data_IF_310543811172
#
_entry.id   IF_310543811172
#
_cell.length_a   1.000
_cell.length_b   1.000
_cell.length_c   1.000
_cell.angle_alpha   90.00
_cell.angle_beta   90.00
_cell.angle_gamma   90.00
#
_symmetry.space_group_name_H-M   'P 1'
#
loop_
_entity.id
_entity.type
_entity.pdbx_description
1 polymer ?
#
# COMPACT_ATOMS: atom_id res chain seq x y z
N UNK A 1 12.55 -1.50 -27.59
CA UNK A 1 13.73 -2.73 -27.62
C UNK A 1 14.14 -3.29 -26.51
N UNK A 2 14.08 -4.14 -25.84
CA UNK A 2 15.03 -4.34 -24.78
C UNK A 2 16.16 -4.86 -24.57
N UNK A 3 16.94 -4.21 -24.08
CA UNK A 3 18.31 -4.09 -24.40
C UNK A 3 18.92 -4.28 -22.85
N UNK A 4 19.99 -5.27 -22.92
CA UNK A 4 20.86 -5.85 -21.99
C UNK A 4 22.65 -5.37 -22.52
N UNK A 5 22.92 -4.99 -21.95
CA UNK A 5 24.74 -4.32 -22.09
C UNK A 5 25.43 -5.21 -20.59
N UNK A 6 26.79 -5.67 -21.47
CA UNK A 6 27.71 -6.22 -20.37
C UNK A 6 28.59 -5.07 -20.18
N UNK A 7 29.61 -4.60 -19.27
CA UNK A 7 30.68 -4.30 -19.25
C UNK A 7 31.58 -4.07 -18.23
N UNK A 8 32.51 -5.31 -18.04
CA UNK A 8 33.44 -5.36 -16.96
C UNK A 8 32.31 -6.35 -16.15
N UNK A 9 31.88 -5.71 -15.02
CA UNK A 9 31.09 -6.49 -13.91
C UNK A 9 29.81 -6.16 -13.60
N UNK A 10 29.71 -4.84 -14.57
CA UNK A 10 28.39 -4.08 -14.56
C UNK A 10 27.29 -4.30 -15.90
N UNK A 11 25.99 -5.26 -15.86
CA UNK A 11 25.17 -5.48 -16.29
C UNK A 11 24.24 -4.26 -16.28
N UNK A 12 23.96 -3.75 -17.71
CA UNK A 12 22.65 -2.44 -17.71
C UNK A 12 21.36 -3.41 -18.12
N UNK A 13 20.43 -3.05 -17.87
CA UNK A 13 18.83 -3.34 -18.73
C UNK A 13 18.44 -2.15 -18.80
N UNK A 14 17.77 -1.74 -20.23
CA UNK A 14 17.47 -0.75 -20.72
C UNK A 14 16.17 -1.11 -21.51
N UNK A 15 15.27 -0.42 -21.42
CA UNK A 15 13.72 -0.99 -21.74
C UNK A 15 13.11 -2.12 -21.50
N UNK A 16 13.22 -2.83 -20.35
CA UNK A 16 12.97 -3.87 -19.93
C UNK A 16 11.01 -3.64 -20.10
N UNK A 17 10.72 -4.68 -20.27
CA UNK A 17 8.52 -4.75 -20.31
C UNK A 17 8.66 -6.32 -19.87
N UNK A 18 7.69 -6.49 -18.98
CA UNK A 18 6.93 -7.78 -18.61
C UNK A 18 5.85 -7.48 -18.78
N UNK A 19 4.96 -7.60 -19.45
CA UNK A 19 3.47 -7.87 -19.64
C UNK A 19 3.05 -9.36 -19.45
N UNK A 20 2.34 -9.40 -18.53
CA UNK A 20 1.42 -10.74 -17.76
C UNK A 20 0.02 -10.89 -18.28
N UNK A 21 -0.84 -10.13 -18.44
CA UNK A 21 -2.03 -9.79 -18.90
C UNK A 21 -2.82 -9.10 -17.64
N UNK A 22 -2.30 -9.46 -16.69
CA UNK A 22 -2.54 -8.57 -15.32
C UNK A 22 -1.91 -7.60 -14.77
N UNK A 23 -1.22 -7.16 -15.22
CA UNK A 23 -0.35 -5.99 -15.23
C UNK A 23 0.83 -5.75 -15.89
N UNK A 24 1.37 -4.71 -16.37
CA UNK A 24 2.60 -4.15 -17.36
C UNK A 24 3.74 -3.61 -16.36
N UNK A 25 4.85 -4.48 -16.26
CA UNK A 25 6.36 -3.71 -15.56
C UNK A 25 7.11 -3.08 -16.49
N UNK A 26 7.54 -1.62 -16.36
CA UNK A 26 8.65 -1.29 -17.12
C UNK A 26 9.71 -1.22 -16.10
N UNK A 27 11.20 -1.83 -16.93
CA UNK A 27 12.30 -1.85 -16.22
C UNK A 27 13.73 -1.47 -16.70
N UNK A 28 14.30 -0.40 -15.88
CA UNK A 28 15.75 0.01 -16.14
C UNK A 28 16.22 -0.46 -14.98
N UNK A 29 17.55 -0.80 -15.37
CA UNK A 29 18.57 -0.84 -14.33
C UNK A 29 20.43 -1.21 -14.62
N UNK A 30 21.01 -1.13 -13.31
CA UNK A 30 21.72 -1.27 -13.30
C UNK A 30 22.37 -2.34 -12.03
N UNK A 31 22.86 -3.91 -12.51
CA UNK A 31 23.49 -4.59 -11.69
C UNK A 31 25.20 -4.66 -11.63
N UNK A 32 25.67 -4.58 -10.53
CA UNK A 32 27.28 -4.16 -10.54
C UNK A 32 27.47 -5.81 -9.87
N UNK A 33 28.06 -7.16 -10.36
CA UNK A 33 28.79 -8.17 -9.46
C UNK A 33 30.03 -7.58 -9.07
N UNK A 34 30.31 -6.58 -8.23
CA UNK A 34 31.81 -7.06 -8.19
C UNK A 34 32.08 -7.25 -6.39
N UNK A 35 33.11 -8.16 -6.43
CA UNK A 35 33.12 -8.74 -4.83
C UNK A 35 32.92 -7.65 -3.83
N UNK A 36 31.91 -7.51 -3.09
CA UNK A 36 32.15 -6.87 -1.55
C UNK A 36 31.40 -5.46 -2.41
N UNK A 37 31.38 -5.40 -3.00
CA UNK A 37 30.43 -4.33 -4.12
C UNK A 37 29.44 -4.39 -4.66
N UNK A 38 28.63 -5.80 -4.28
CA UNK A 38 27.51 -5.89 -5.20
C UNK A 38 26.46 -4.87 -4.80
N UNK A 39 25.87 -4.45 -5.85
CA UNK A 39 24.49 -3.59 -5.75
C UNK A 39 23.51 -3.83 -7.27
N UNK A 40 22.49 -3.48 -6.33
CA UNK A 40 21.59 -3.70 -7.93
C UNK A 40 20.37 -1.81 -7.57
N UNK A 41 19.92 -1.36 -9.15
CA UNK A 41 19.27 -0.37 -8.83
C UNK A 41 18.50 -0.78 -10.19
N UNK A 42 16.94 -0.89 -9.36
CA UNK A 42 16.01 -0.71 -10.74
C UNK A 42 14.61 0.39 -10.64
N UNK A 43 14.79 0.82 -11.84
CA UNK A 43 13.43 1.99 -11.69
C UNK A 43 12.65 1.65 -12.67
N UNK A 44 11.61 1.98 -12.57
CA UNK A 44 10.38 1.77 -13.57
C UNK A 44 8.63 1.96 -12.97
N UNK A 45 8.23 1.80 -13.68
CA UNK A 45 6.50 1.35 -13.52
C UNK A 45 5.55 -0.03 -13.53
N UNK A 46 5.04 0.34 -12.48
CA UNK A 46 3.98 -1.11 -12.48
C UNK A 46 2.54 -0.96 -12.86
N UNK A 47 1.89 -1.42 -13.71
CA UNK A 47 0.54 -0.62 -13.76
C UNK A 47 -0.32 -2.46 -13.92
N UNK A 48 -1.86 -1.51 -13.92
CA UNK A 48 -2.41 -2.73 -14.01
C UNK A 48 -4.00 -2.39 -14.27
N UNK A 49 -5.04 -3.08 -14.12
CA UNK A 49 -6.40 -2.39 -14.19
C UNK A 49 -6.93 -3.84 -12.57
N UNK A 50 -6.67 -4.10 -12.26
CA UNK A 50 -7.20 -5.23 -11.25
C UNK A 50 -6.07 -5.85 -9.91
N UNK A 51 -5.75 -4.99 -9.18
CA UNK A 51 -4.76 -4.73 -8.31
C UNK A 51 -4.65 -6.71 -7.58
N UNK A 52 -6.33 -6.87 -7.47
CA UNK A 52 -6.31 -8.32 -6.65
C UNK A 52 -5.95 -9.51 -7.71
N UNK A 53 -6.29 -9.59 -8.78
CA UNK A 53 -6.19 -10.59 -10.33
C UNK A 53 -4.55 -10.48 -9.93
N UNK A 54 -3.90 -9.42 -10.23
CA UNK A 54 -2.34 -9.58 -9.93
C UNK A 54 -1.12 -10.02 -9.08
N UNK A 55 -1.95 -9.33 -8.16
CA UNK A 55 -1.32 -10.11 -6.54
C UNK A 55 -1.84 -11.51 -6.77
N UNK A 56 -2.94 -12.05 -6.89
CA UNK A 56 -3.10 -13.45 -7.21
C UNK A 56 -1.99 -14.39 -7.86
N UNK A 57 -1.91 -13.63 -9.12
CA UNK A 57 -0.88 -14.06 -10.18
C UNK A 57 0.43 -14.17 -9.89
N UNK A 58 0.80 -13.91 -8.43
CA UNK A 58 2.21 -13.77 -7.93
C UNK A 58 2.14 -14.66 -6.40
N UNK A 59 0.84 -15.00 -6.15
CA UNK A 59 0.53 -15.52 -4.65
C UNK A 59 0.92 -14.48 -3.66
N UNK A 60 0.48 -13.28 -3.86
CA UNK A 60 0.13 -12.03 -3.12
C UNK A 60 -1.57 -12.09 -2.86
N UNK A 61 -1.71 -12.10 -1.38
CA UNK A 61 -2.68 -11.24 -0.83
C UNK A 61 -3.29 -10.53 -0.98
N UNK A 62 -4.48 -9.55 -0.88
CA UNK A 62 -4.48 -8.54 -0.99
C UNK A 62 -6.18 -8.05 -0.53
N UNK A 63 -6.70 -6.87 0.70
CA UNK A 63 -7.10 -6.91 0.46
C UNK A 63 -8.31 -6.05 0.05
N UNK A 64 -7.63 -5.43 -0.97
CA UNK A 64 -7.86 -4.12 -1.89
C UNK A 64 -8.41 -4.82 -3.42
N UNK A 65 -9.31 -4.84 -3.67
CA UNK A 65 -10.68 -5.60 -4.86
C UNK A 65 -10.64 -4.37 -6.05
N UNK A 66 -10.71 -4.97 -7.45
CA UNK A 66 -11.25 -4.06 -8.33
C UNK A 66 -10.72 -3.19 -8.65
N UNK A 67 -9.60 -2.82 -8.02
CA UNK A 67 -8.91 -1.59 -8.04
C UNK A 67 -7.55 -1.27 -9.32
N UNK A 68 -7.48 -0.57 -10.07
CA UNK A 68 -6.59 -0.09 -10.91
C UNK A 68 -5.06 0.21 -10.23
N UNK A 69 -3.95 -0.14 -10.54
CA UNK A 69 -2.96 0.34 -9.97
C UNK A 69 -1.60 0.72 -11.04
N UNK A 70 -1.01 1.94 -10.58
CA UNK A 70 0.13 2.79 -10.66
C UNK A 70 0.95 2.69 -9.62
N UNK A 71 2.28 2.01 -10.26
CA UNK A 71 3.05 2.49 -9.12
C UNK A 71 4.33 2.61 -9.70
N UNK A 72 4.93 3.97 -9.78
CA UNK A 72 6.61 4.65 -10.12
C UNK A 72 7.32 3.96 -8.83
N UNK A 73 8.57 3.12 -9.29
CA UNK A 73 9.69 2.68 -8.02
C UNK A 73 10.92 3.16 -8.87
N UNK A 74 11.68 3.41 -7.74
CA UNK A 74 13.10 3.77 -7.93
C UNK A 74 13.54 3.34 -6.48
N UNK A 75 14.16 2.25 -7.09
CA UNK A 75 15.04 1.34 -5.94
C UNK A 75 16.44 0.87 -5.93
N UNK A 76 16.83 0.72 -4.83
CA UNK A 76 18.45 0.03 -5.09
C UNK A 76 18.54 -0.96 -3.32
N UNK A 77 19.52 -2.21 -3.70
CA UNK A 77 20.23 -2.95 -2.69
C UNK A 77 21.26 -3.25 -3.13
N UNK A 78 21.84 -3.73 -2.03
CA UNK A 78 23.57 -4.72 -1.68
C UNK A 78 23.23 -6.15 -2.06
N UNK A 79 22.39 -6.43 -2.63
CA UNK A 79 22.64 -7.97 -3.45
C UNK A 79 21.90 -7.94 -4.91
N UNK A 80 21.49 -9.33 -5.44
CA UNK A 80 21.21 -9.71 -6.52
C UNK A 80 19.98 -8.76 -7.49
N UNK A 81 19.36 -8.86 -8.66
CA UNK A 81 18.28 -8.17 -9.19
C UNK A 81 17.42 -9.27 -8.59
N UNK A 82 17.52 -10.70 -8.41
CA UNK A 82 16.74 -11.92 -7.86
C UNK A 82 16.27 -12.08 -6.44
N UNK A 83 17.17 -11.58 -5.63
CA UNK A 83 17.58 -11.73 -4.15
C UNK A 83 17.50 -9.92 -4.01
N UNK A 84 16.68 -9.25 -3.52
CA UNK A 84 16.19 -8.52 -2.63
C UNK A 84 17.00 -8.81 -1.86
N UNK A 85 17.72 -7.69 -1.27
CA UNK A 85 18.18 -7.77 0.27
C UNK A 85 17.36 -6.30 1.25
N UNK A 86 16.25 -7.18 2.20
CA UNK A 86 15.34 -5.79 2.75
C UNK A 86 16.17 -4.95 3.57
N UNK A 87 17.42 -5.31 4.21
CA UNK A 87 18.09 -5.03 4.99
C UNK A 87 18.91 -3.38 4.45
N UNK A 88 18.98 -3.96 3.16
CA UNK A 88 19.77 -2.79 2.66
C UNK A 88 18.83 -1.90 1.41
N UNK A 89 18.12 -2.35 1.59
CA UNK A 89 16.90 -1.66 0.15
C UNK A 89 16.63 0.04 0.68
N UNK A 90 16.73 0.43 -0.26
CA UNK A 90 16.90 1.95 -0.40
C UNK A 90 15.83 2.31 -1.61
N UNK A 91 14.94 3.65 -1.53
CA UNK A 91 14.19 4.16 -2.65
C UNK A 91 13.12 5.24 -2.62
N UNK A 92 12.57 5.27 -3.39
CA UNK A 92 11.11 5.95 -3.28
C UNK A 92 10.30 5.18 -4.35
N UNK A 93 9.16 5.19 -3.68
CA UNK A 93 7.81 4.50 -3.81
C UNK A 93 6.83 5.45 -4.61
N UNK A 94 5.94 5.83 -5.73
CA UNK A 94 4.57 6.58 -5.45
C UNK A 94 3.77 5.90 -6.18
N UNK A 95 2.90 5.43 -5.23
CA UNK A 95 1.27 4.77 -5.85
C UNK A 95 0.37 4.93 -5.61
N UNK A 96 -0.53 5.22 -6.96
CA UNK A 96 -2.03 5.45 -7.07
C UNK A 96 -2.88 3.76 -7.48
N UNK A 97 -4.09 3.99 -7.19
CA UNK A 97 -4.99 3.07 -7.14
C UNK A 97 -6.26 4.01 -7.28
N UNK A 98 -7.28 3.37 -8.44
CA UNK A 98 -8.31 4.18 -8.84
C UNK A 98 -8.88 3.52 -7.73
N UNK A 99 -10.89 3.34 -8.54
CA UNK A 99 -11.65 3.00 -7.56
C UNK A 99 -11.63 1.50 -7.28
N UNK A 100 -12.22 1.31 -5.88
CA UNK A 100 -12.19 -0.03 -5.27
C UNK A 100 -12.83 -0.15 -4.53
N UNK A 101 -12.56 -1.72 -3.59
CA UNK A 101 -12.70 -1.57 -2.03
C UNK A 101 -11.49 -2.28 -1.47
N UNK A 102 -11.67 -1.91 -0.36
CA UNK A 102 -10.91 -2.58 0.57
C UNK A 102 -11.78 -3.65 1.11
N UNK A 103 -12.16 -4.81 0.99
CA UNK A 103 -12.73 -5.98 1.35
C UNK A 103 -12.35 -6.35 2.95
N UNK A 104 -13.60 -6.35 4.12
CA UNK A 104 -13.39 -6.41 5.46
C UNK A 104 -12.81 -7.97 5.34
N UNK A 105 -11.47 -8.11 6.28
CA UNK A 105 -11.13 -8.86 6.32
C UNK A 105 -11.58 -10.18 7.72
N UNK A 106 -12.51 -9.46 8.05
CA UNK A 106 -13.50 -10.45 8.90
C UNK A 106 -14.46 -11.69 8.51
N UNK A 107 -14.09 -11.85 6.99
CA UNK A 107 -14.85 -12.63 6.51
C UNK A 107 -14.71 -14.02 6.23
N UNK A 108 -13.09 -14.44 6.38
CA UNK A 108 -12.61 -15.35 5.99
C UNK A 108 -11.59 -16.69 7.10
N UNK A 109 -11.32 -17.54 6.90
CA UNK A 109 -10.65 -18.39 7.80
C UNK A 109 -9.74 -17.88 8.72
N UNK A 110 -9.04 -16.43 8.00
CA UNK A 110 -7.59 -16.04 8.64
C UNK A 110 -8.37 -15.12 9.94
N UNK A 111 -9.76 -14.81 10.02
CA UNK A 111 -9.97 -13.82 11.12
C UNK A 111 -10.15 -14.66 12.39
N UNK A 112 -10.44 -16.11 12.20
CA UNK A 112 -10.48 -16.32 13.12
C UNK A 112 -9.49 -17.06 14.53
N UNK A 113 -7.56 -16.82 13.70
CA UNK A 113 -6.45 -16.59 14.92
C UNK A 113 -6.78 -15.32 15.66
N UNK A 114 -6.84 -14.48 15.05
CA UNK A 114 -6.87 -13.23 15.70
C UNK A 114 -7.91 -12.91 16.70
N UNK A 115 -9.28 -14.03 16.84
CA UNK A 115 -10.10 -13.54 17.61
C UNK A 115 -9.79 -14.48 18.92
N UNK A 116 -9.00 -14.83 19.58
CA UNK A 116 -8.37 -15.49 20.49
C UNK A 116 -7.23 -14.26 21.71
N UNK A 117 -7.31 -13.33 20.84
CA UNK A 117 -6.14 -12.50 21.53
C UNK A 117 -6.76 -11.07 21.80
N UNK A 118 -8.03 -10.52 22.98
CA UNK A 118 -7.61 -9.20 23.06
C UNK A 118 -8.78 -8.02 22.04
N UNK A 119 -10.08 -8.94 21.17
CA UNK A 119 -11.18 -7.36 21.07
C UNK A 119 -12.33 -7.79 21.28
N UNK A 120 -12.73 -8.72 21.73
CA UNK A 120 -14.28 -9.11 22.37
C UNK A 120 -14.74 -8.22 22.81
N UNK A 121 -13.92 -7.47 23.97
CA UNK A 121 -14.65 -6.54 25.04
C UNK A 121 -14.70 -4.78 24.47
N UNK A 122 -14.12 -4.69 24.12
CA UNK A 122 -14.13 -3.85 22.80
C UNK A 122 -15.10 -3.32 22.10
N UNK A 123 -15.60 -4.14 21.20
CA UNK A 123 -16.30 -4.21 20.28
C UNK A 123 -18.12 -4.59 20.62
N UNK A 124 -18.03 -5.06 21.35
CA UNK A 124 -19.58 -5.19 21.99
C UNK A 124 -20.50 -3.59 22.40
N UNK A 125 -19.57 -2.48 22.70
CA UNK A 125 -20.22 -1.31 22.93
C UNK A 125 -20.27 -0.48 21.67
N UNK A 126 -19.37 -0.61 20.46
CA UNK A 126 -19.17 0.04 19.33
C UNK A 126 -19.89 -0.48 18.24
N UNK A 127 -20.90 -2.01 18.37
CA UNK A 127 -21.82 -2.71 17.15
C UNK A 127 -23.04 -1.95 17.80
N UNK A 128 -23.52 -1.09 19.04
CA UNK A 128 -24.61 -0.94 18.89
C UNK A 128 -25.02 0.08 18.38
N UNK A 129 -24.47 1.02 17.68
CA UNK A 129 -24.78 2.42 17.06
C UNK A 129 -24.49 2.23 16.05
N UNK A 130 -23.61 1.49 15.05
CA UNK A 130 -23.61 1.38 13.71
C UNK A 130 -23.66 0.14 12.73
N UNK A 131 -24.99 -0.78 12.84
CA UNK A 131 -25.33 -1.35 12.44
C UNK A 131 -25.62 -1.64 10.93
N UNK A 132 -26.18 -0.47 10.18
CA UNK A 132 -26.05 -0.11 8.80
C UNK A 132 -25.52 0.22 7.55
N UNK A 133 -23.96 0.70 8.40
CA UNK A 133 -23.18 1.30 7.40
C UNK A 133 -21.84 0.51 6.75
N UNK A 134 -21.67 -0.27 7.20
CA UNK A 134 -20.04 -0.93 7.34
C UNK A 134 -20.57 -2.33 7.22
N UNK A 135 -21.42 -2.97 6.40
CA UNK A 135 -21.83 -4.32 5.78
C UNK A 135 -21.32 -5.01 4.85
N UNK A 136 -20.06 -5.07 4.12
CA UNK A 136 -19.85 -5.28 2.79
C UNK A 136 -18.24 -5.20 2.51
N UNK A 137 -17.50 -3.95 2.46
CA UNK A 137 -16.24 -3.65 2.55
C UNK A 137 -16.34 -1.95 2.32
N UNK A 138 -14.95 -1.14 2.35
CA UNK A 138 -14.70 0.15 2.09
C UNK A 138 -14.70 0.48 0.88
N UNK A 139 -15.34 0.88 0.28
CA UNK A 139 -15.28 1.55 -0.70
C UNK A 139 -14.59 3.13 -0.92
N UNK A 140 -13.94 2.97 -1.71
CA UNK A 140 -12.93 4.18 -2.16
C UNK A 140 -12.41 4.48 -4.03
N UNK A 141 -13.04 5.94 -4.18
CA UNK A 141 -12.50 6.57 -5.50
C UNK A 141 -11.00 6.73 -5.67
N UNK A 142 -10.31 6.43 -4.60
CA UNK A 142 -8.55 6.56 -5.05
C UNK A 142 -7.70 6.38 -4.03
N UNK A 143 -6.45 5.74 -4.03
CA UNK A 143 -5.77 6.03 -2.65
C UNK A 143 -4.53 6.19 -3.24
N UNK A 144 -3.83 7.37 -2.56
CA UNK A 144 -2.85 8.12 -3.21
C UNK A 144 -1.70 7.83 -2.13
N UNK A 145 -0.15 7.71 -2.24
CA UNK A 145 0.40 7.48 -1.54
C UNK A 145 2.13 7.83 -1.84
N UNK A 146 2.99 8.63 -1.11
CA UNK A 146 4.51 8.50 -1.90
C UNK A 146 4.88 7.73 -0.37
N UNK A 147 5.77 6.54 -0.52
CA UNK A 147 6.97 6.48 -0.13
C UNK A 147 8.32 6.57 0.21
N UNK A 148 9.47 6.91 0.79
CA UNK A 148 10.76 6.41 1.07
C UNK A 148 11.07 5.34 1.32
N UNK A 149 11.83 4.41 1.40
CA UNK A 149 12.62 3.10 2.03
C UNK A 149 14.12 3.96 2.31
N UNK A 150 14.51 3.59 3.74
CA UNK A 150 15.73 3.52 3.88
C UNK A 150 16.11 2.41 4.89
N UNK A 151 17.30 1.75 4.45
CA UNK A 151 17.64 0.27 5.56
C UNK A 151 16.40 -0.25 5.31
N UNK A 152 16.04 -0.99 4.43
CA UNK A 152 14.70 -1.48 5.06
C UNK A 152 13.72 -1.07 5.91
N UNK A 153 13.74 0.03 6.04
CA UNK A 153 12.17 0.41 6.91
C UNK A 153 11.24 1.39 5.54
N UNK A 154 10.36 1.43 5.69
CA UNK A 154 9.64 2.26 4.52
C UNK A 154 8.47 2.97 5.61
N UNK A 155 8.57 4.52 5.26
CA UNK A 155 7.89 5.53 5.69
C UNK A 155 7.15 6.22 4.49
N UNK A 156 6.07 7.25 5.37
CA UNK A 156 5.20 7.92 4.39
C UNK A 156 4.28 8.74 5.14
N UNK A 157 4.52 10.19 4.59
CA UNK A 157 3.36 11.05 5.72
C UNK A 157 1.88 11.59 4.72
N UNK A 158 2.35 11.27 3.58
CA UNK A 158 0.79 11.47 2.79
C UNK A 158 0.11 10.26 2.18
N UNK A 159 -0.12 9.17 2.42
CA UNK A 159 -1.03 8.67 2.06
C UNK A 159 -2.42 8.50 2.45
N UNK A 160 -3.28 9.64 1.31
CA UNK A 160 -4.71 9.61 1.29
C UNK A 160 -5.65 8.62 0.64
N UNK A 161 -6.69 8.03 0.90
CA UNK A 161 -7.92 7.42 0.79
C UNK A 161 -9.00 8.01 0.78
N UNK A 162 -9.50 8.19 -0.09
CA UNK A 162 -10.91 9.10 -1.06
C UNK A 162 -11.87 8.14 -1.05
N UNK A 163 -12.31 8.03 0.04
CA UNK A 163 -13.41 6.69 0.27
C UNK A 163 -14.82 7.21 0.53
N UNK A 164 -15.61 6.34 -0.03
CA UNK A 164 -17.65 6.61 -0.16
C UNK A 164 -17.81 7.02 0.91
N UNK A 165 -17.42 6.38 2.34
CA UNK A 165 -18.19 6.75 3.88
C UNK A 165 -17.26 7.84 4.35
N UNK A 166 -16.10 7.80 3.79
CA UNK A 166 -14.61 8.57 4.74
C UNK A 166 -13.79 8.54 4.29
N UNK A 167 -13.05 9.89 3.94
CA UNK A 167 -11.22 10.23 3.57
C UNK A 167 -10.46 9.59 4.81
N UNK A 168 -9.92 9.14 4.89
CA UNK A 168 -8.72 8.67 5.46
C UNK A 168 -7.16 9.10 5.12
N UNK A 169 -6.27 9.58 6.35
CA UNK A 169 -5.03 10.44 6.24
C UNK A 169 -4.13 9.40 6.82
N UNK A 170 -3.25 8.78 6.32
CA UNK A 170 -2.14 7.54 7.21
C UNK A 170 -0.69 7.75 7.15
N UNK A 171 0.14 8.15 7.72
CA UNK A 171 1.63 8.24 7.90
C UNK A 171 2.02 7.30 9.06
N UNK A 172 3.15 7.14 8.72
CA UNK A 172 3.99 6.43 9.57
C UNK A 172 5.27 5.43 9.07
N UNK A 173 5.88 4.43 9.22
CA UNK A 173 6.86 3.59 8.91
C UNK A 173 6.39 2.00 9.22
N UNK A 174 7.02 1.16 8.29
CA UNK A 174 6.88 -0.44 8.06
C UNK A 174 8.56 -0.44 8.09
N UNK A 175 9.03 -1.41 9.14
CA UNK A 175 10.22 -2.11 9.04
C UNK A 175 10.16 -3.27 8.07
N UNK A 176 10.50 -3.55 7.16
CA UNK A 176 10.21 -4.14 6.20
C UNK A 176 11.02 -5.49 7.07
N UNK A 177 12.19 -5.21 7.62
CA UNK A 177 13.13 -6.73 7.78
C UNK A 177 12.25 -7.26 9.58
N UNK A 178 11.82 -6.83 9.88
CA UNK A 178 11.32 -7.06 11.32
C UNK A 178 9.58 -7.32 10.99
N UNK A 179 9.35 -7.17 9.84
CA UNK A 179 7.87 -7.35 9.71
C UNK A 179 6.92 -6.13 11.03
N UNK A 180 7.18 -5.01 11.29
CA UNK A 180 6.67 -4.23 11.99
C UNK A 180 5.94 -3.55 11.81
N UNK A 181 5.27 -2.46 12.14
CA UNK A 181 4.11 -1.78 11.33
C UNK A 181 3.95 -0.67 12.58
N UNK A 182 4.51 0.35 12.46
CA UNK A 182 3.90 2.11 13.15
C UNK A 182 3.09 2.69 11.79
N UNK A 183 2.28 2.52 12.28
CA UNK A 183 0.98 3.71 11.22
C UNK A 183 0.36 4.52 11.96
N UNK A 184 -0.02 5.79 12.01
CA UNK A 184 -1.06 6.57 12.07
C UNK A 184 -2.29 6.96 10.94
N UNK A 185 -3.79 6.69 11.63
CA UNK A 185 -4.55 6.75 10.78
C UNK A 185 -6.03 8.21 11.00
N UNK A 186 -5.89 8.96 10.56
CA UNK A 186 -7.05 9.86 10.66
C UNK A 186 -8.15 9.14 9.61
N UNK A 187 -9.44 9.91 10.38
CA UNK A 187 -10.37 8.90 9.96
C UNK A 187 -11.33 10.52 9.84
N UNK A 188 -11.96 10.94 8.58
CA UNK A 188 -13.06 12.08 8.43
C UNK A 188 -13.91 11.13 7.55
N UNK A 189 -14.91 11.24 8.24
CA UNK A 189 -16.31 10.51 8.01
C UNK A 189 -17.00 11.80 7.09
N UNK A 190 -17.44 11.07 5.67
CA UNK A 190 -18.03 12.18 5.09
C UNK A 190 -20.18 11.91 5.40
N UNK A 191 -20.20 13.17 5.79
CA UNK A 191 -21.17 14.01 6.46
C UNK A 191 -22.52 14.02 5.30
N UNK A 192 -23.01 13.00 5.16
CA UNK A 192 -24.27 13.61 4.35
C UNK A 192 -25.90 14.44 5.27
N UNK A 193 -25.13 15.84 4.96
CA UNK A 193 -25.71 16.42 6.13
C UNK A 193 -27.06 16.96 5.26
N UNK A 194 -28.13 16.35 5.30
CA UNK A 194 -29.46 16.84 5.17
C UNK A 194 -29.48 18.60 5.10
N UNK A 195 -30.21 19.22 4.50
CA UNK A 195 -29.62 21.02 4.26
C UNK A 195 -30.16 21.13 5.55
N UNK A 196 -30.99 21.11 6.52
CA UNK A 196 -30.70 21.05 8.00
C UNK A 196 -29.85 21.54 9.04
N UNK A 197 -29.18 20.07 8.62
CA UNK A 197 -27.94 20.13 10.02
C UNK A 197 -26.21 20.83 9.69
N UNK A 198 -26.20 21.19 8.25
CA UNK A 198 -25.14 22.30 7.47
C UNK A 198 -24.58 23.34 8.64
N UNK A 199 -25.84 23.95 8.96
CA UNK A 199 -25.67 25.09 9.88
C UNK A 199 -24.53 25.25 11.10
N UNK A 200 -24.92 23.86 11.41
CA UNK A 200 -24.16 23.94 13.30
C UNK A 200 -22.69 23.51 12.83
N UNK A 201 -22.14 22.73 11.47
CA UNK A 201 -20.54 21.90 11.20
C UNK A 201 -20.06 23.29 10.81
N UNK A 202 -20.11 24.55 10.17
CA UNK A 202 -19.66 25.52 9.46
C UNK A 202 -18.60 26.02 10.26
N UNK A 203 -18.36 26.08 11.74
CA UNK A 203 -17.57 26.40 12.49
C UNK A 203 -16.39 25.64 13.11
N UNK A 204 -16.53 24.20 12.60
CA UNK A 204 -14.89 23.02 12.87
C UNK A 204 -15.15 22.01 12.44
N UNK A 205 -14.83 21.79 11.50
CA UNK A 205 -14.65 20.28 10.92
C UNK A 205 -14.17 19.12 12.30
N UNK A 206 -15.18 17.96 12.41
CA UNK A 206 -14.95 17.32 13.29
C UNK A 206 -13.99 16.28 12.30
N UNK A 207 -12.99 16.33 13.57
CA UNK A 207 -12.34 14.93 13.28
C UNK A 207 -12.30 14.12 14.16
N UNK A 208 -13.09 13.21 13.42
CA UNK A 208 -14.19 11.46 14.01
C UNK A 208 -13.37 10.55 13.91
N UNK A 209 -12.18 10.22 13.93
CA UNK A 209 -10.84 9.61 15.08
C UNK A 209 -10.18 9.43 14.76
N UNK A 210 -9.17 8.89 15.62
CA UNK A 210 -7.65 9.03 15.23
C UNK A 210 -7.17 7.65 16.17
N UNK A 211 -6.73 6.83 14.67
CA UNK A 211 -6.12 5.12 15.57
C UNK A 211 -5.02 5.35 15.09
N UNK A 212 -3.84 4.64 16.26
CA UNK A 212 -2.53 4.23 16.08
C UNK A 212 -2.29 2.48 15.91
N UNK A 213 -2.08 1.85 14.74
CA UNK A 213 -1.18 0.80 14.75
C UNK A 213 -0.17 0.09 14.99
N UNK A 214 0.08 -0.33 16.34
CA UNK A 214 1.28 -0.54 16.30
C UNK A 214 1.30 -2.35 16.46
N UNK A 215 2.53 -3.23 15.91
CA UNK A 215 2.28 -4.37 16.07
C UNK A 215 3.79 -4.95 15.66
#
# INVERSE_FOLDING_TARGET
>A
MVIFTIKGNTLTLAGGLIDTGFGRLTANGEWVNGAGEQRTSLKGQLKGNKLDAASNYFGITTPIRGSSFDLDYDLHWRDQPWKPDEASLNGILKTRLGKGEIADLSTGHAGQLLRLLSFDALLRKLRFDFNDTFSEGFYFDSIRSTAWIKDGVLHTDDTLVDGLEADIAMKGSVNLVRRELDMEAVVAPEISATVGVAAAFAVNPIVGAAVVCRQ
#
